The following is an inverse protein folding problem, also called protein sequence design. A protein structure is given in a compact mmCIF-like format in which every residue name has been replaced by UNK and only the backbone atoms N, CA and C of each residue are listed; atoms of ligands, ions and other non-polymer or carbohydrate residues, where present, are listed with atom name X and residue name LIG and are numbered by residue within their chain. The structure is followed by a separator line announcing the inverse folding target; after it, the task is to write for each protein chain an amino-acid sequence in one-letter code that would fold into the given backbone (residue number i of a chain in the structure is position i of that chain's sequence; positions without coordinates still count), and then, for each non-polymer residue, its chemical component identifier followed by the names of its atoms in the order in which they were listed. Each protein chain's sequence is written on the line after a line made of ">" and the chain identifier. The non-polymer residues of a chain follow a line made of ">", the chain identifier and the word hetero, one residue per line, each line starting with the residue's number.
data_IF_065460381658
#
_entry.id   IF_065460381658
#
_cell.length_a   1.000
_cell.length_b   1.000
_cell.length_c   1.000
_cell.angle_alpha   90.00
_cell.angle_beta   90.00
_cell.angle_gamma   90.00
#
_symmetry.space_group_name_H-M   'P 1'
#
loop_
_entity.id
_entity.type
_entity.pdbx_description
1 polymer ?
#
# COMPACT_ATOMS: atom_id res chain seq x y z
N UNK A 1 4.20 8.36 -38.09
CA UNK A 1 4.36 9.53 -37.22
C UNK A 1 3.80 9.06 -35.64
N UNK A 2 2.37 9.17 -35.31
CA UNK A 2 1.71 8.61 -33.93
C UNK A 2 2.09 7.62 -33.59
N UNK A 3 2.48 6.26 -34.16
CA UNK A 3 3.52 4.91 -33.19
C UNK A 3 4.47 5.74 -32.78
N UNK A 4 5.85 6.27 -32.90
CA UNK A 4 6.71 6.17 -32.64
C UNK A 4 6.51 7.82 -31.38
N UNK A 5 5.70 8.80 -31.57
CA UNK A 5 5.19 9.36 -30.57
C UNK A 5 4.68 9.08 -29.21
N UNK A 6 3.43 8.31 -29.60
CA UNK A 6 2.84 7.09 -28.56
C UNK A 6 3.88 6.53 -27.81
N UNK A 7 4.50 5.59 -28.58
CA UNK A 7 5.98 4.87 -27.94
C UNK A 7 6.23 5.48 -27.21
N UNK A 8 7.11 6.68 -27.35
CA UNK A 8 8.02 7.59 -26.70
C UNK A 8 7.00 8.09 -25.19
N UNK A 9 5.91 8.72 -25.66
CA UNK A 9 5.07 8.97 -24.78
C UNK A 9 4.98 7.90 -23.17
N UNK A 10 4.85 6.47 -23.74
CA UNK A 10 4.77 5.73 -23.28
C UNK A 10 5.80 5.34 -22.41
N UNK A 11 6.99 5.20 -23.14
CA UNK A 11 8.15 5.03 -22.33
C UNK A 11 8.85 5.90 -21.29
N UNK A 12 8.46 7.08 -21.16
CA UNK A 12 8.61 8.64 -20.46
C UNK A 12 7.92 7.85 -19.59
N UNK A 13 6.38 7.68 -19.48
CA UNK A 13 5.61 7.57 -18.14
C UNK A 13 6.28 6.08 -17.60
N UNK A 14 6.36 4.98 -18.13
CA UNK A 14 6.69 3.45 -17.77
C UNK A 14 8.43 4.13 -17.02
N UNK A 15 9.41 4.91 -17.41
CA UNK A 15 10.36 5.17 -17.04
C UNK A 15 10.42 6.14 -15.70
N UNK A 16 9.20 7.38 -15.88
CA UNK A 16 8.62 8.06 -14.82
C UNK A 16 8.39 7.59 -13.12
N UNK A 17 7.41 6.44 -14.01
CA UNK A 17 6.52 5.25 -13.09
C UNK A 17 8.36 4.51 -11.81
N UNK A 18 8.92 4.36 -12.47
CA UNK A 18 10.35 3.15 -12.11
C UNK A 18 10.93 3.78 -11.34
N UNK A 19 11.15 4.86 -11.75
CA UNK A 19 11.85 6.22 -10.68
C UNK A 19 11.44 6.50 -9.81
N UNK A 20 9.34 6.68 -9.54
CA UNK A 20 8.83 6.70 -8.25
C UNK A 20 8.40 6.00 -7.76
N UNK A 21 8.51 4.42 -7.82
CA UNK A 21 8.24 3.46 -7.06
C UNK A 21 9.90 2.60 -6.83
N UNK A 22 10.81 2.73 -7.20
CA UNK A 22 12.15 2.54 -7.05
C UNK A 22 12.75 4.07 -5.84
N UNK A 23 12.27 5.01 -5.53
CA UNK A 23 12.61 6.08 -4.39
C UNK A 23 11.50 5.73 -3.40
N UNK A 24 10.18 5.58 -3.41
CA UNK A 24 9.37 5.18 -2.51
C UNK A 24 9.22 4.08 -2.06
N UNK A 25 9.61 3.89 -0.60
CA UNK A 25 9.64 2.71 0.25
C UNK A 25 8.74 2.81 1.41
N UNK A 26 7.92 1.15 1.27
CA UNK A 26 7.30 1.42 2.70
C UNK A 26 7.41 0.34 3.40
N UNK A 27 7.87 0.84 4.48
CA UNK A 27 8.29 -0.27 5.62
C UNK A 27 6.97 -0.38 6.51
N UNK A 28 6.99 -1.46 7.02
CA UNK A 28 6.36 -1.95 8.38
C UNK A 28 7.32 -2.10 9.59
N UNK A 29 6.69 -1.08 10.72
CA UNK A 29 7.71 -1.04 12.30
C UNK A 29 6.63 -1.52 12.99
N UNK A 30 7.15 -1.59 14.13
CA UNK A 30 6.52 -1.88 15.36
C UNK A 30 4.55 -1.66 15.99
N UNK A 31 4.68 -0.18 15.18
CA UNK A 31 3.56 0.60 15.76
C UNK A 31 2.60 1.58 14.32
N UNK A 32 3.41 1.30 13.25
CA UNK A 32 3.43 2.02 12.37
C UNK A 32 3.75 1.75 10.80
N UNK A 33 2.68 1.98 9.61
CA UNK A 33 3.25 2.08 8.61
C UNK A 33 4.23 3.47 8.06
N UNK A 34 5.49 2.99 7.73
CA UNK A 34 5.89 4.42 7.24
C UNK A 34 6.02 4.16 5.77
N UNK A 35 5.85 5.70 5.15
CA UNK A 35 5.92 5.50 3.65
C UNK A 35 7.57 7.00 3.72
N UNK A 36 8.46 6.23 3.39
CA UNK A 36 9.79 6.86 3.07
C UNK A 36 10.32 7.06 1.45
N UNK A 37 10.17 8.12 1.12
CA UNK A 37 11.20 8.42 0.13
C UNK A 37 12.91 9.24 0.01
N UNK A 38 13.56 8.33 -0.56
CA UNK A 38 14.72 8.50 -0.79
C UNK A 38 15.52 8.49 0.69
N UNK A 39 14.85 7.81 1.74
CA UNK A 39 15.18 7.76 3.18
C UNK A 39 14.75 8.61 3.92
N UNK A 40 14.02 9.30 3.56
CA UNK A 40 13.34 10.70 4.19
C UNK A 40 11.77 10.12 4.33
N UNK A 41 11.38 10.10 5.40
CA UNK A 41 10.17 9.64 6.23
C UNK A 41 9.00 10.85 5.22
N UNK A 42 8.36 10.24 4.98
CA UNK A 42 7.42 11.22 4.06
C UNK A 42 5.45 11.26 4.70
N UNK A 43 5.28 9.79 5.37
CA UNK A 43 4.53 9.73 5.80
C UNK A 43 4.19 8.99 6.87
N UNK A 44 3.54 8.41 7.86
CA UNK A 44 3.41 7.70 8.88
C UNK A 44 1.90 7.05 9.25
N UNK A 45 1.42 6.09 9.26
CA UNK A 45 0.69 5.66 9.22
C UNK A 45 0.37 4.87 10.55
N UNK A 46 -0.10 4.93 12.23
CA UNK A 46 0.04 4.33 13.31
C UNK A 46 -1.09 3.04 13.01
N UNK A 47 -0.50 1.77 13.55
CA UNK A 47 -1.59 0.93 13.34
C UNK A 47 -2.83 1.27 14.56
N UNK A 48 -2.58 1.98 15.13
CA UNK A 48 -4.14 2.46 16.42
C UNK A 48 -4.80 3.19 15.72
N UNK A 49 -4.94 3.86 14.46
CA UNK A 49 -5.72 4.71 13.88
C UNK A 49 -6.43 4.12 13.16
N UNK A 50 -5.93 2.53 12.27
CA UNK A 50 -6.65 1.73 11.44
C UNK A 50 -7.50 1.14 12.08
N UNK A 51 -8.91 1.39 11.04
CA UNK A 51 -10.32 0.59 11.32
C UNK A 51 -10.38 -0.53 10.50
N UNK A 52 -9.78 -1.09 9.06
CA UNK A 52 -9.74 -1.89 8.28
C UNK A 52 -8.52 -1.65 7.65
N UNK A 53 -8.43 -3.22 6.90
CA UNK A 53 -7.33 -3.84 6.30
C UNK A 53 -7.44 -4.89 5.38
N UNK A 54 -7.25 -4.79 4.01
CA UNK A 54 -7.97 -6.01 2.78
C UNK A 54 -6.73 -6.08 1.92
N UNK A 55 -6.21 -7.07 1.90
CA UNK A 55 -5.40 -7.50 0.76
C UNK A 55 -6.28 -7.93 -0.53
N UNK A 56 -6.14 -7.34 -1.60
CA UNK A 56 -7.25 -7.73 -3.08
C UNK A 56 -5.95 -8.18 -3.97
N UNK A 57 -6.45 -9.24 -4.73
CA UNK A 57 -5.68 -10.02 -5.73
C UNK A 57 -4.19 -10.01 -5.35
N UNK A 58 -4.17 -11.86 -4.42
CA UNK A 58 -2.75 -12.02 -4.23
C UNK A 58 -1.68 -12.69 -5.53
N UNK A 59 -2.36 -12.38 -6.52
CA UNK A 59 -1.75 -12.35 -7.96
C UNK A 59 -0.84 -11.28 -7.97
N UNK A 60 -0.16 -11.20 -9.11
CA UNK A 60 0.85 -9.69 -9.52
C UNK A 60 0.04 -8.84 -10.34
N UNK A 61 -0.12 -7.60 -9.41
CA UNK A 61 0.33 -6.82 -8.28
C UNK A 61 -0.35 -6.48 -7.32
N UNK A 62 -0.19 -6.88 -6.16
CA UNK A 62 -0.89 -7.21 -5.15
C UNK A 62 -1.35 -5.55 -5.33
N UNK A 63 -2.99 -5.60 -4.77
CA UNK A 63 -3.52 -4.23 -3.90
C UNK A 63 -3.61 -4.25 -2.40
N UNK A 64 -2.62 -3.52 -1.90
CA UNK A 64 -3.26 -3.33 -0.57
C UNK A 64 -3.99 -2.37 -0.18
N UNK A 65 -5.15 -2.30 0.64
CA UNK A 65 -5.77 -1.14 1.22
C UNK A 65 -5.58 -1.22 2.67
N UNK A 66 -6.03 -0.37 2.97
CA UNK A 66 -6.41 0.40 4.37
C UNK A 66 -7.13 1.39 4.75
N UNK A 67 -7.99 1.62 5.91
CA UNK A 67 -8.45 2.90 6.07
C UNK A 67 -8.07 3.35 7.51
N UNK A 68 -7.86 4.68 7.23
CA UNK A 68 -7.97 5.04 8.67
C UNK A 68 -9.25 5.59 9.36
N UNK A 69 -9.15 6.63 10.81
CA UNK A 69 -10.01 7.55 10.86
C UNK A 69 -11.27 8.13 10.22
N UNK A 70 -9.97 9.06 9.06
CA UNK A 70 -10.15 10.06 8.30
C UNK A 70 -9.78 10.05 7.38
N UNK A 71 -9.11 8.69 6.65
CA UNK A 71 -9.01 8.47 5.06
C UNK A 71 -8.55 7.27 4.94
N UNK A 72 -8.72 6.80 3.59
CA UNK A 72 -8.70 5.85 3.16
C UNK A 72 -7.22 5.58 2.05
N UNK A 73 -6.89 4.77 2.19
CA UNK A 73 -5.14 4.35 1.20
C UNK A 73 -5.35 3.15 0.30
N UNK A 74 -5.08 3.14 -0.97
CA UNK A 74 -4.72 2.12 -1.35
C UNK A 74 -3.13 2.13 -2.00
N UNK A 75 -2.63 0.58 -2.00
CA UNK A 75 -1.31 0.73 -2.45
C UNK A 75 -1.24 -0.22 -3.29
N UNK A 76 -0.62 -0.37 -4.34
CA UNK A 76 0.43 -1.34 -5.34
C UNK A 76 1.34 -1.89 -4.63
N UNK A 77 1.58 -3.20 -4.44
CA UNK A 77 2.40 -3.80 -3.66
C UNK A 77 2.92 -5.02 -4.41
N UNK A 78 3.95 -5.25 -4.27
CA UNK A 78 5.31 -5.96 -5.38
C UNK A 78 6.28 -6.82 -4.12
N UNK A 79 5.07 -7.28 -3.24
CA UNK A 79 5.90 -7.75 -2.28
C UNK A 79 5.23 -8.91 -2.19
N UNK A 80 5.87 -10.06 -1.12
CA UNK A 80 5.52 -11.62 -1.30
C UNK A 80 3.97 -11.62 -0.28
N UNK A 81 2.61 -11.89 -0.81
CA UNK A 81 1.47 -11.34 -0.70
C UNK A 81 1.36 -12.22 0.97
N UNK A 82 2.12 -13.36 1.12
CA UNK A 82 2.00 -14.06 2.47
C UNK A 82 2.48 -13.42 3.59
N UNK A 83 3.29 -13.08 3.57
CA UNK A 83 4.63 -12.75 4.34
C UNK A 83 4.21 -10.99 5.05
N UNK A 84 3.46 -10.50 3.55
CA UNK A 84 2.51 -8.90 3.54
C UNK A 84 1.40 -9.23 4.88
N UNK A 85 0.51 -10.47 4.61
CA UNK A 85 -0.82 -10.96 5.39
C UNK A 85 -0.01 -11.27 6.82
N UNK A 86 1.23 -12.34 7.18
CA UNK A 86 1.71 -12.49 8.52
C UNK A 86 2.22 -11.60 9.00
N UNK A 87 2.80 -9.84 8.94
CA UNK A 87 2.72 -9.31 9.11
C UNK A 87 1.97 -8.34 9.70
N UNK A 88 0.99 -7.82 8.53
CA UNK A 88 -0.21 -7.74 8.96
C UNK A 88 -1.23 -8.06 10.20
N UNK A 89 -1.39 -9.06 10.18
CA UNK A 89 -1.81 -10.03 11.32
C UNK A 89 -0.91 -9.81 12.75
N UNK A 90 0.03 -10.22 12.81
CA UNK A 90 0.75 -9.95 13.58
C UNK A 90 1.05 -8.68 14.72
N UNK A 91 0.89 -7.03 13.67
CA UNK A 91 1.40 -6.24 14.12
C UNK A 91 0.22 -5.65 14.60
N UNK A 92 -1.23 -5.65 13.11
CA UNK A 92 -2.51 -4.78 13.27
C UNK A 92 -3.68 -5.65 14.01
N UNK A 93 -3.52 -7.39 13.65
CA UNK A 93 -4.58 -8.11 14.51
C UNK A 93 -5.22 -8.40 12.66
N UNK A 94 -6.61 -9.10 13.05
CA UNK A 94 -7.53 -9.58 12.21
C UNK A 94 -8.60 -8.24 12.63
N UNK A 95 -8.29 -7.05 11.87
CA UNK A 95 -9.02 -6.08 12.20
C UNK A 95 -10.61 -6.23 11.54
N UNK A 96 -11.55 -6.73 12.19
CA UNK A 96 -12.51 -6.33 12.15
C UNK A 96 -14.08 -6.75 13.03
N UNK A 97 -14.58 -5.69 14.19
CA UNK A 97 -15.71 -5.64 14.47
C UNK A 97 -16.75 -4.73 14.78
N UNK A 98 -17.62 -4.26 14.08
CA UNK A 98 -18.63 -4.28 15.24
C UNK A 98 -19.66 -5.68 14.56
N UNK A 99 -19.95 -6.64 15.11
CA UNK A 99 -21.39 -7.43 15.56
C UNK A 99 -21.62 -6.92 17.03
N UNK A 100 -22.35 -6.46 17.54
CA UNK A 100 -23.89 -6.72 17.48
C UNK A 100 -24.85 -5.61 18.19
N UNK A 101 -25.84 -5.44 17.73
CA UNK A 101 -27.23 -5.15 18.35
C UNK A 101 -28.64 -5.58 17.30
N UNK A 102 -29.14 -6.57 17.62
CA UNK A 102 -30.52 -6.67 17.25
C UNK A 102 -31.24 -5.65 18.59
N UNK A 103 -31.13 -4.51 18.03
CA UNK A 103 -32.92 -4.32 18.67
C UNK A 103 -34.12 -4.27 18.01
#
# INVERSE_FOLDING_TARGET
>A
MVQKVLGFVIALLGLFLLIQTATIRIQFTETALDVSRSGKLLRHFPYADWINWEIFWPGVPILFYFKEVNSIHFLPIIFDPKTLKACLEANCGNLKTPSVNPE
#
